data_IF_021581874467
#
_entry.id   IF_021581874467
#
_cell.length_a   1.000
_cell.length_b   1.000
_cell.length_c   1.000
_cell.angle_alpha   90.00
_cell.angle_beta   90.00
_cell.angle_gamma   90.00
#
_symmetry.space_group_name_H-M   'P 1'
#
loop_
_entity.id
_entity.type
_entity.pdbx_description
1 polymer ?
#
# COMPACT_ATOMS: atom_id res chain seq x y z
N UNK A 1 0.82 10.73 15.83
CA UNK A 1 0.62 10.11 17.22
C UNK A 1 -0.86 8.74 17.04
N UNK A 2 0.08 7.16 17.30
CA UNK A 2 -0.50 6.40 16.78
C UNK A 2 -1.42 6.15 17.98
N UNK A 3 -2.47 5.97 17.38
CA UNK A 3 -4.02 5.15 18.61
C UNK A 3 -3.88 3.51 17.99
N UNK A 4 -4.77 3.11 18.88
CA UNK A 4 -4.90 1.52 19.04
C UNK A 4 -6.55 1.65 18.33
N UNK A 5 -7.20 1.45 17.70
CA UNK A 5 -8.85 1.47 17.04
C UNK A 5 -9.68 1.05 18.57
N UNK A 6 -9.03 0.18 19.25
CA UNK A 6 -10.25 -0.35 20.37
C UNK A 6 -9.95 0.89 21.71
N UNK A 7 -9.19 1.80 21.66
CA UNK A 7 -8.55 2.67 22.37
C UNK A 7 -9.39 4.40 21.92
N UNK A 8 -10.05 4.52 20.70
CA UNK A 8 -11.01 5.35 20.18
C UNK A 8 -12.35 5.79 20.70
N UNK A 9 -12.58 6.73 20.94
CA UNK A 9 -14.27 6.81 21.31
C UNK A 9 -15.05 6.27 19.77
N UNK A 10 -16.31 6.10 20.41
CA UNK A 10 -17.14 5.68 18.74
C UNK A 10 -17.48 7.05 18.11
N UNK A 11 -17.12 8.22 18.45
CA UNK A 11 -17.57 10.19 17.40
C UNK A 11 -15.96 9.52 16.98
N UNK A 12 -14.84 9.09 17.08
CA UNK A 12 -13.36 9.62 16.43
C UNK A 12 -13.56 8.13 15.88
N UNK A 13 -13.64 6.88 15.93
CA UNK A 13 -14.01 5.61 14.56
C UNK A 13 -14.76 6.41 13.74
N UNK A 14 -15.95 6.55 14.27
CA UNK A 14 -16.30 7.25 12.94
C UNK A 14 -16.10 8.18 11.93
N UNK A 15 -15.33 9.32 12.45
CA UNK A 15 -14.53 10.23 11.78
C UNK A 15 -13.20 9.54 11.22
N UNK A 16 -12.41 8.88 11.59
CA UNK A 16 -11.52 7.53 10.73
C UNK A 16 -12.44 6.82 9.91
N UNK A 17 -12.81 6.53 9.93
CA UNK A 17 -13.70 5.20 8.79
C UNK A 17 -14.25 6.33 7.78
N UNK A 18 -14.35 7.34 8.42
CA UNK A 18 -15.22 8.35 6.88
C UNK A 18 -13.68 9.11 6.03
N UNK A 19 -12.66 8.77 6.66
CA UNK A 19 -11.55 9.48 6.18
C UNK A 19 -11.00 8.39 5.93
N UNK A 20 -11.27 7.25 5.42
CA UNK A 20 -10.72 5.83 5.10
C UNK A 20 -11.55 5.24 4.25
N UNK A 21 -12.60 5.89 4.28
CA UNK A 21 -13.66 5.44 3.15
C UNK A 21 -13.70 3.72 3.53
N UNK A 22 -13.57 3.23 4.72
CA UNK A 22 -13.75 1.76 4.81
C UNK A 22 -13.86 1.60 6.78
N UNK A 23 -14.79 0.75 6.81
CA UNK A 23 -14.38 0.08 8.63
C UNK A 23 -13.37 -0.13 8.87
N UNK A 24 -12.96 0.24 10.32
CA UNK A 24 -11.64 -0.14 10.56
C UNK A 24 -11.76 -0.95 11.73
N UNK A 25 -10.68 -2.32 12.11
CA UNK A 25 -11.08 -3.15 13.00
C UNK A 25 -10.81 -2.80 14.06
N UNK A 26 -10.50 -3.57 15.40
CA UNK A 26 -10.05 -2.85 16.75
C UNK A 26 -8.94 -3.63 16.87
N UNK A 27 -8.48 -4.26 16.49
CA UNK A 27 -6.81 -4.57 16.35
C UNK A 27 -6.22 -3.24 16.02
N UNK A 28 -6.42 -3.27 14.46
CA UNK A 28 -5.78 -1.96 13.44
C UNK A 28 -4.94 -0.72 14.34
N UNK A 29 -4.36 -0.25 14.05
CA UNK A 29 -3.61 0.85 14.85
C UNK A 29 -3.06 2.13 13.86
N UNK A 30 -3.88 3.21 14.23
CA UNK A 30 -4.41 4.24 13.26
C UNK A 30 -3.44 5.53 14.06
N UNK A 31 -2.54 6.05 12.92
CA UNK A 31 -1.69 6.79 12.72
C UNK A 31 -2.34 8.36 12.42
N UNK A 32 -3.24 9.23 13.08
CA UNK A 32 -2.88 10.44 12.63
C UNK A 32 -2.35 11.46 12.32
N UNK A 33 -1.94 12.26 11.34
CA UNK A 33 -0.85 13.12 10.80
C UNK A 33 -1.38 14.11 10.37
N UNK A 34 -1.23 15.61 11.38
CA UNK A 34 -0.79 16.67 10.87
C UNK A 34 0.09 17.16 9.59
N UNK A 35 -0.30 17.11 8.18
CA UNK A 35 0.98 17.31 7.42
C UNK A 35 0.43 18.92 6.94
N UNK A 36 1.82 20.19 7.12
CA UNK A 36 1.39 21.31 6.68
C UNK A 36 1.04 21.56 5.36
N UNK A 37 0.18 22.39 4.31
CA UNK A 37 -0.58 22.44 3.35
C UNK A 37 0.98 22.48 2.05
N UNK A 38 2.40 23.45 3.00
CA UNK A 38 3.41 23.59 1.96
C UNK A 38 4.18 21.97 1.75
N UNK A 39 3.84 20.49 2.60
CA UNK A 39 4.81 19.65 2.60
C UNK A 39 3.62 18.47 1.47
N UNK A 40 2.40 19.21 1.00
CA UNK A 40 1.59 18.26 0.48
C UNK A 40 2.08 18.77 -1.13
N UNK A 41 2.47 17.91 -1.77
CA UNK A 41 3.25 18.28 -3.19
C UNK A 41 1.70 18.06 -3.67
N UNK A 42 0.95 18.99 -4.00
CA UNK A 42 -0.38 18.83 -4.95
C UNK A 42 0.28 18.40 -6.62
N UNK A 43 -0.72 17.49 -6.70
CA UNK A 43 -0.81 16.27 -7.86
C UNK A 43 -0.15 17.53 -9.08
N UNK A 44 0.57 17.79 -10.25
CA UNK A 44 0.69 18.61 -11.15
C UNK A 44 -0.32 18.32 -12.29
N UNK A 45 -0.81 17.12 -12.23
CA UNK A 45 -1.60 16.47 -12.80
C UNK A 45 -3.13 16.83 -12.70
N UNK A 46 -3.69 17.25 -13.33
CA UNK A 46 -5.03 17.69 -13.28
C UNK A 46 -6.40 15.97 -13.02
N UNK A 47 -7.48 16.13 -12.50
CA UNK A 47 -8.13 14.74 -12.25
C UNK A 47 -8.00 13.76 -13.48
N UNK A 48 -8.45 14.44 -14.92
CA UNK A 48 -8.21 13.68 -15.80
C UNK A 48 -7.41 12.99 -16.26
N UNK A 49 -6.00 13.87 -16.16
CA UNK A 49 -4.58 13.31 -16.72
C UNK A 49 -4.49 12.16 -15.49
N UNK A 50 -4.76 12.43 -14.04
CA UNK A 50 -4.87 11.17 -12.65
C UNK A 50 -5.16 10.29 -13.61
N UNK A 51 -6.86 10.25 -13.42
CA UNK A 51 -7.61 9.40 -14.44
C UNK A 51 -7.16 8.35 -15.52
N UNK A 52 -6.54 8.89 -16.67
CA UNK A 52 -5.77 8.70 -17.75
C UNK A 52 -4.57 7.82 -17.42
N UNK A 53 -3.67 8.76 -16.43
CA UNK A 53 -2.29 7.95 -16.23
C UNK A 53 -2.84 6.78 -15.29
N UNK A 54 -3.79 6.27 -14.64
CA UNK A 54 -4.25 4.98 -13.53
C UNK A 54 -4.10 4.35 -14.65
N UNK A 55 -5.85 4.45 -15.78
CA UNK A 55 -5.79 3.43 -16.56
C UNK A 55 -4.69 3.23 -17.47
N UNK A 56 -4.10 3.64 -18.09
CA UNK A 56 -2.84 3.71 -18.82
C UNK A 56 -1.95 2.92 -17.96
N UNK A 57 -1.70 2.52 -16.42
CA UNK A 57 -0.77 2.12 -15.48
C UNK A 57 -1.73 0.61 -15.56
N UNK A 58 -3.23 0.59 -15.25
CA UNK A 58 -4.02 -0.78 -15.16
C UNK A 58 -3.70 -1.65 -16.26
N UNK A 59 -3.77 -1.24 -17.38
CA UNK A 59 -3.53 -1.82 -19.15
C UNK A 59 -1.94 -1.87 -19.00
N UNK A 60 -1.14 -1.23 -18.25
CA UNK A 60 0.51 -1.88 -18.55
C UNK A 60 0.20 -3.17 -17.67
N UNK A 61 -0.32 -3.57 -16.28
CA UNK A 61 0.00 -4.62 -15.54
C UNK A 61 -1.07 -5.56 -15.64
N UNK A 62 -2.00 -5.22 -16.92
CA UNK A 62 -2.88 -6.60 -17.24
C UNK A 62 -2.17 -7.25 -18.34
N UNK A 63 -1.24 -6.41 -19.12
CA UNK A 63 -0.50 -6.94 -20.16
C UNK A 63 0.82 -7.69 -19.75
N UNK A 64 1.12 -6.95 -18.38
CA UNK A 64 2.31 -8.04 -17.44
C UNK A 64 1.88 -9.39 -17.11
N UNK A 65 0.53 -9.01 -16.51
CA UNK A 65 0.16 -10.42 -16.33
C UNK A 65 -0.20 -11.57 -16.85
N UNK A 66 -0.57 -11.00 -18.28
CA UNK A 66 -0.83 -11.81 -19.31
C UNK A 66 0.17 -12.90 -20.04
N UNK A 67 1.80 -12.04 -19.63
CA UNK A 67 2.82 -12.52 -19.97
C UNK A 67 3.88 -13.51 -18.51
N UNK A 68 2.74 -13.12 -17.72
CA UNK A 68 3.44 -13.94 -16.18
C UNK A 68 3.03 -15.21 -16.79
N UNK A 69 4.09 -16.60 -16.34
CA UNK A 69 4.17 -17.74 -15.95
C UNK A 69 3.77 -17.92 -14.67
N UNK A 70 3.21 -19.01 -14.45
CA UNK A 70 2.67 -19.74 -12.98
C UNK A 70 4.01 -20.23 -12.93
N UNK A 71 4.53 -19.99 -11.27
CA UNK A 71 5.39 -20.80 -10.83
C UNK A 71 4.85 -21.21 -9.28
N UNK A 72 5.10 -21.94 -8.83
CA UNK A 72 4.47 -22.35 -7.29
C UNK A 72 4.95 -21.21 -6.33
N UNK A 73 4.26 -21.49 -5.55
CA UNK A 73 4.94 -20.58 -4.23
C UNK A 73 6.72 -20.72 -3.70
N UNK A 74 7.03 -21.99 -3.78
CA UNK A 74 7.89 -22.40 -3.52
C UNK A 74 9.04 -21.73 -4.17
N UNK A 75 8.86 -21.44 -5.64
CA UNK A 75 9.37 -20.70 -6.73
C UNK A 75 9.31 -19.06 -6.36
N UNK A 76 8.39 -18.84 -6.28
CA UNK A 76 8.15 -17.43 -6.16
C UNK A 76 8.74 -17.06 -5.04
N UNK A 77 9.13 -17.20 -3.58
CA UNK A 77 9.83 -17.02 -2.62
C UNK A 77 11.27 -17.76 -2.91
N UNK A 78 11.28 -18.56 -3.72
CA UNK A 78 12.96 -18.91 -3.87
C UNK A 78 13.92 -17.35 -4.87
N UNK A 79 12.68 -16.67 -5.54
CA UNK A 79 13.08 -15.70 -6.51
C UNK A 79 13.16 -14.93 -5.84
N UNK A 80 12.15 -14.54 -4.67
CA UNK A 80 12.60 -12.86 -3.81
C UNK A 80 13.47 -13.08 -3.24
N UNK A 81 13.63 -14.08 -2.70
CA UNK A 81 14.83 -14.68 -1.87
C UNK A 81 16.42 -14.44 -2.31
N UNK A 82 16.50 -15.18 -3.71
CA UNK A 82 17.57 -14.63 -4.29
C UNK A 82 17.84 -12.98 -4.85
N UNK A 83 17.01 -12.42 -5.34
CA UNK A 83 16.89 -11.06 -5.41
C UNK A 83 17.01 -10.50 -4.60
N UNK A 84 16.93 -10.67 -2.81
CA UNK A 84 16.83 -10.09 -1.52
C UNK A 84 18.41 -10.29 -1.63
N UNK A 85 19.08 -11.99 -2.20
CA UNK A 85 20.39 -12.13 -1.28
C UNK A 85 21.10 -10.49 -2.56
N UNK A 86 21.09 -10.48 -3.68
CA UNK A 86 21.75 -9.77 -4.47
C UNK A 86 21.84 -8.40 -4.25
N UNK A 87 21.06 -7.62 -3.68
CA UNK A 87 20.53 -6.48 -2.59
C UNK A 87 21.09 -6.53 -1.42
N UNK A 88 21.10 -7.94 -0.51
CA UNK A 88 21.29 -7.75 0.49
C UNK A 88 22.08 -8.76 1.22
N UNK A 89 23.63 -8.95 0.59
CA UNK A 89 24.31 -10.70 0.54
C UNK A 89 23.90 -10.85 1.89
N UNK A 90 23.87 -10.41 3.38
CA UNK A 90 23.44 -11.32 4.31
C UNK A 90 22.35 -11.41 4.79
N UNK A 91 21.23 -11.27 3.57
CA UNK A 91 20.39 -11.84 4.13
C UNK A 91 19.30 -12.72 4.07
N UNK A 92 18.73 -13.59 5.44
CA UNK A 92 18.27 -14.55 5.47
C UNK A 92 16.90 -14.63 5.76
N UNK A 93 16.34 -15.69 5.11
CA UNK A 93 14.54 -15.75 5.37
C UNK A 93 14.25 -16.24 6.74
N UNK A 94 12.84 -16.30 7.14
CA UNK A 94 12.93 -16.34 8.27
C UNK A 94 11.50 -17.44 8.20
N UNK A 95 11.74 -18.96 8.23
CA UNK A 95 10.95 -19.63 8.21
C UNK A 95 9.87 -20.00 9.59
#
# INVERSE_FOLDING_TARGET
>A
MLHHVKDLSPEQRQAVENLLGRPVAEDESVSIKGIRPSAIIPSRLSLDERKEALERLRHYFAKVDEQRKPVSDAEEEEIINEALRSTRPNFRPIH
#
